data_IF_717449775496
#
_entry.id   IF_717449775496
#
_cell.length_a   1.000
_cell.length_b   1.000
_cell.length_c   1.000
_cell.angle_alpha   90.00
_cell.angle_beta   90.00
_cell.angle_gamma   90.00
#
_symmetry.space_group_name_H-M   'P 1'
#
loop_
_entity.id
_entity.type
_entity.pdbx_description
1 polymer ?
#
# COMPACT_ATOMS: atom_id res chain seq x y z
N UNK A 1 5.00 -16.22 -11.34
CA UNK A 1 4.23 -15.46 -10.96
C UNK A 1 3.88 -15.84 -9.95
N UNK A 2 4.62 -14.87 -8.68
CA UNK A 2 4.88 -15.44 -7.25
C UNK A 2 4.01 -14.80 -6.44
N UNK A 3 2.76 -15.24 -6.15
CA UNK A 3 1.40 -15.04 -5.16
C UNK A 3 2.11 -14.81 -4.08
N UNK A 4 2.07 -13.30 -3.49
CA UNK A 4 2.44 -13.18 -1.89
C UNK A 4 1.76 -13.91 -0.77
N UNK A 5 2.41 -14.89 -0.36
CA UNK A 5 1.50 -15.68 0.86
C UNK A 5 1.73 -15.05 1.92
N UNK A 6 0.66 -14.64 3.02
CA UNK A 6 0.27 -14.07 4.16
C UNK A 6 0.61 -15.12 5.64
N UNK A 7 0.58 -16.33 4.94
CA UNK A 7 0.26 -17.49 6.21
C UNK A 7 -0.95 -18.25 5.23
N UNK A 8 -1.51 -19.09 6.16
CA UNK A 8 -2.29 -20.01 6.21
C UNK A 8 -3.71 -19.68 6.23
N UNK A 9 -4.75 -20.15 5.65
CA UNK A 9 -5.86 -19.72 6.56
C UNK A 9 -6.43 -20.94 7.51
N UNK A 10 -6.58 -20.67 8.66
CA UNK A 10 -6.95 -21.93 9.64
C UNK A 10 -8.72 -22.51 9.49
N UNK A 11 -9.62 -22.08 8.32
CA UNK A 11 -10.55 -22.78 8.10
C UNK A 11 -10.34 -23.67 7.34
N UNK A 12 -9.54 -23.34 6.56
CA UNK A 12 -9.35 -24.16 5.12
C UNK A 12 -8.20 -24.79 4.56
N UNK A 13 -6.78 -24.23 5.82
CA UNK A 13 -5.61 -24.95 5.55
C UNK A 13 -4.72 -24.49 4.32
N UNK A 14 -5.70 -23.36 3.76
CA UNK A 14 -4.81 -23.13 2.58
C UNK A 14 -4.36 -21.88 2.42
N UNK A 15 -2.78 -21.64 1.61
CA UNK A 15 -2.64 -20.30 1.57
C UNK A 15 -3.07 -19.07 1.51
N UNK A 16 -2.89 -18.41 2.20
CA UNK A 16 -3.92 -16.54 2.32
C UNK A 16 -2.64 -15.67 1.35
N UNK A 17 -3.67 -15.24 0.14
CA UNK A 17 -2.81 -14.41 -0.36
C UNK A 17 -3.17 -12.81 0.23
N UNK A 18 -2.69 -11.72 -0.66
CA UNK A 18 -3.21 -10.38 -0.28
C UNK A 18 -4.46 -10.22 -1.02
N UNK A 19 -5.06 -11.14 -1.65
CA UNK A 19 -6.57 -10.93 -3.07
C UNK A 19 -7.67 -11.30 -1.55
N UNK A 20 -7.13 -12.39 -1.29
CA UNK A 20 -8.17 -13.38 -0.64
C UNK A 20 -8.46 -12.71 0.61
N UNK A 21 -7.03 -12.58 1.49
CA UNK A 21 -7.17 -12.30 2.79
C UNK A 21 -8.30 -10.82 3.50
N UNK A 22 -8.55 -11.03 4.87
CA UNK A 22 -9.43 -10.47 5.48
C UNK A 22 -9.40 -10.72 7.15
N UNK A 23 -9.55 -9.73 7.70
CA UNK A 23 -9.49 -9.80 9.31
C UNK A 23 -11.25 -9.42 9.86
N UNK A 24 -11.25 -10.54 10.74
CA UNK A 24 -12.53 -9.65 11.53
C UNK A 24 -11.83 -8.50 12.85
N UNK A 25 -12.98 -8.59 13.82
CA UNK A 25 -12.49 -7.37 14.68
C UNK A 25 -11.57 -7.79 15.65
N UNK A 26 -11.23 -8.99 16.02
CA UNK A 26 -10.21 -9.33 16.65
C UNK A 26 -8.72 -9.72 15.81
N UNK A 27 -8.96 -9.04 14.77
CA UNK A 27 -7.52 -8.89 13.58
C UNK A 27 -6.89 -10.39 13.15
N UNK A 28 -7.88 -11.30 13.18
CA UNK A 28 -7.19 -12.89 13.15
C UNK A 28 -7.73 -12.71 11.42
N UNK A 29 -6.91 -13.05 10.41
CA UNK A 29 -7.28 -13.41 9.01
C UNK A 29 -7.29 -14.68 8.57
N UNK A 30 -8.54 -14.79 7.65
CA UNK A 30 -9.16 -15.79 6.86
C UNK A 30 -9.31 -15.32 5.14
N UNK A 31 -9.78 -16.72 4.72
CA UNK A 31 -10.27 -16.25 3.16
C UNK A 31 -11.67 -15.72 3.66
N UNK A 32 -11.78 -14.39 2.43
CA UNK A 32 -13.21 -13.81 2.69
C UNK A 32 -14.30 -14.74 2.63
N UNK A 33 -13.89 -15.72 2.07
CA UNK A 33 -15.50 -16.80 1.87
C UNK A 33 -15.79 -18.10 2.70
N UNK A 34 -13.99 -18.26 3.82
CA UNK A 34 -14.09 -19.11 4.66
C UNK A 34 -14.66 -17.86 5.89
N UNK A 35 -14.30 -17.31 6.46
CA UNK A 35 -14.92 -16.58 7.41
C UNK A 35 -16.49 -16.20 7.34
N UNK A 36 -16.81 -15.51 5.88
CA UNK A 36 -18.40 -15.49 5.61
C UNK A 36 -19.08 -16.55 5.69
N UNK A 37 -18.16 -17.99 4.96
CA UNK A 37 -19.31 -19.01 5.60
C UNK A 37 -19.67 -19.49 6.51
N UNK A 38 -18.05 -19.52 7.66
CA UNK A 38 -17.83 -19.71 9.24
C UNK A 38 -19.60 -18.91 9.86
N UNK A 39 -19.79 -17.37 9.66
CA UNK A 39 -20.58 -16.85 10.22
C UNK A 39 -21.78 -17.33 9.77
N UNK A 40 -21.97 -17.27 8.28
CA UNK A 40 -23.30 -17.94 7.54
C UNK A 40 -23.74 -18.76 8.22
N UNK A 41 -23.16 -20.02 8.45
CA UNK A 41 -23.68 -21.23 9.49
C UNK A 41 -23.97 -21.16 10.81
N UNK A 42 -24.03 -19.63 11.32
CA UNK A 42 -24.70 -19.61 12.99
C UNK A 42 -23.37 -19.10 13.80
N UNK A 43 -22.18 -19.27 13.42
CA UNK A 43 -20.79 -18.84 14.28
C UNK A 43 -21.11 -17.41 14.80
N UNK A 44 -20.82 -16.93 15.70
CA UNK A 44 -20.77 -15.43 16.26
C UNK A 44 -19.24 -15.24 16.55
N UNK A 45 -18.89 -15.90 16.35
CA UNK A 45 -17.37 -16.07 17.00
C UNK A 45 -16.57 -15.75 15.70
N UNK A 46 -14.88 -15.60 16.14
CA UNK A 46 -13.56 -16.20 15.70
C UNK A 46 -13.34 -17.46 16.19
N UNK A 47 -13.03 -18.37 15.25
CA UNK A 47 -12.17 -19.26 15.37
C UNK A 47 -11.36 -19.64 16.10
N UNK A 48 -10.13 -18.94 15.90
CA UNK A 48 -9.33 -18.53 16.54
C UNK A 48 -8.86 -18.37 18.58
N UNK A 49 -9.99 -17.06 18.68
CA UNK A 49 -9.73 -16.38 19.45
C UNK A 49 -11.20 -16.37 20.78
N UNK A 50 -12.33 -16.86 19.97
CA UNK A 50 -13.57 -16.80 20.48
C UNK A 50 -14.50 -15.55 20.51
N UNK A 51 -13.97 -14.28 20.02
CA UNK A 51 -14.12 -13.05 20.07
C UNK A 51 -15.25 -12.90 18.79
N UNK A 52 -15.99 -12.05 19.62
CA UNK A 52 -17.28 -11.63 18.46
C UNK A 52 -17.19 -11.28 16.82
N UNK A 53 -17.30 -11.89 16.20
CA UNK A 53 -17.23 -11.96 15.13
C UNK A 53 -18.54 -11.83 13.94
N UNK A 54 -19.04 -10.60 13.45
CA UNK A 54 -19.65 -10.31 12.70
C UNK A 54 -19.47 -10.27 11.05
N UNK A 55 -20.75 -10.34 10.01
CA UNK A 55 -20.44 -10.16 8.69
C UNK A 55 -19.46 -8.70 8.49
N UNK A 56 -20.11 -8.00 9.27
CA UNK A 56 -20.22 -6.50 8.87
C UNK A 56 -18.60 -6.09 9.36
N UNK A 57 -18.33 -7.16 10.33
CA UNK A 57 -16.79 -6.74 11.12
C UNK A 57 -15.60 -7.40 10.03
N UNK A 58 -16.48 -8.00 8.92
CA UNK A 58 -15.12 -8.04 7.77
C UNK A 58 -14.82 -7.40 7.27
N UNK A 59 -12.96 -7.53 7.43
CA UNK A 59 -12.65 -6.57 6.76
C UNK A 59 -11.89 -6.68 5.83
N UNK A 60 -11.11 -6.61 4.39
CA UNK A 60 -9.81 -6.75 3.58
C UNK A 60 -8.70 -6.13 4.80
N UNK A 61 -8.14 -7.43 4.60
CA UNK A 61 -6.60 -7.27 5.49
C UNK A 61 -5.94 -5.40 5.23
N UNK A 62 -5.31 -4.62 5.79
CA UNK A 62 -4.59 -3.35 5.25
C UNK A 62 -3.29 -3.54 5.97
N UNK A 63 -2.42 -3.67 5.54
CA UNK A 63 -0.91 -2.76 6.43
C UNK A 63 -0.59 -1.97 6.29
N UNK A 64 -0.35 -0.98 7.42
CA UNK A 64 -0.23 0.32 7.46
C UNK A 64 1.54 0.34 7.04
N UNK A 65 1.82 1.17 5.81
CA UNK A 65 3.51 1.53 5.49
C UNK A 65 3.62 3.13 6.14
N UNK A 66 4.91 2.48 7.20
CA UNK A 66 5.57 3.95 7.72
C UNK A 66 6.86 4.42 6.57
N UNK A 67 6.87 5.22 6.03
CA UNK A 67 7.61 6.07 5.56
C UNK A 67 8.96 6.35 6.37
N UNK A 68 10.10 5.84 6.11
CA UNK A 68 11.27 6.54 6.51
C UNK A 68 11.90 7.14 5.50
N UNK A 69 11.79 8.45 5.18
CA UNK A 69 13.04 9.34 4.39
C UNK A 69 14.33 8.72 4.89
N UNK A 70 15.21 9.23 4.31
CA UNK A 70 16.91 9.23 4.64
C UNK A 70 17.36 9.97 3.75
N UNK A 71 17.89 11.45 4.58
CA UNK A 71 18.44 12.35 4.04
C UNK A 71 19.84 11.53 3.40
N UNK A 72 19.71 11.79 1.60
CA UNK A 72 21.69 11.31 1.16
C UNK A 72 22.21 12.36 0.99
N UNK A 73 23.16 12.17 1.69
CA UNK A 73 24.33 13.58 1.33
C UNK A 73 25.65 13.08 0.74
N UNK A 74 25.08 13.79 -0.31
CA UNK A 74 26.31 13.90 -1.76
C UNK A 74 27.42 14.56 -1.08
N UNK A 75 27.94 14.30 -0.86
CA UNK A 75 29.83 15.13 -0.49
C UNK A 75 30.60 14.96 -2.09
N UNK A 76 29.99 16.34 -2.61
CA UNK A 76 31.01 16.88 -3.69
C UNK A 76 31.42 18.37 -3.62
N UNK A 77 31.99 19.07 -3.45
CA UNK A 77 32.16 20.50 -3.47
C UNK A 77 32.63 20.94 -4.91
N UNK A 78 32.01 21.79 -5.42
CA UNK A 78 33.20 23.46 -5.90
C UNK A 78 32.10 23.96 -6.43
N UNK A 79 32.47 25.31 -6.41
CA UNK A 79 32.05 26.95 -6.30
C UNK A 79 31.90 27.07 -7.77
N UNK A 80 30.93 27.85 -8.61
CA UNK A 80 30.71 28.87 -9.17
C UNK A 80 29.69 29.80 -9.14
N UNK A 81 29.53 31.23 -8.64
CA UNK A 81 28.50 31.95 -8.47
C UNK A 81 27.86 32.84 -9.96
N UNK A 82 26.77 32.64 -10.47
CA UNK A 82 26.54 33.70 -11.76
C UNK A 82 25.08 33.46 -12.03
N UNK A 83 24.46 34.94 -12.01
CA UNK A 83 23.36 35.35 -12.01
C UNK A 83 22.14 35.04 -13.52
N UNK A 84 21.09 34.92 -13.66
CA UNK A 84 19.90 34.65 -14.82
C UNK A 84 19.66 33.33 -15.13
N UNK A 85 18.59 33.45 -15.38
CA UNK A 85 17.87 32.27 -15.84
C UNK A 85 17.16 31.07 -14.51
N UNK A 86 16.26 31.29 -13.57
CA UNK A 86 15.91 30.12 -13.13
C UNK A 86 15.61 28.47 -13.53
N UNK A 87 16.73 27.89 -13.86
CA UNK A 87 17.28 27.02 -13.56
C UNK A 87 15.91 25.82 -13.35
N UNK A 88 15.10 25.29 -14.49
CA UNK A 88 14.77 23.87 -14.58
C UNK A 88 15.49 23.30 -13.76
N UNK A 89 15.31 23.06 -12.74
CA UNK A 89 15.36 21.89 -11.70
C UNK A 89 14.67 20.80 -11.91
N UNK A 90 15.23 20.14 -12.71
CA UNK A 90 14.60 18.42 -12.80
C UNK A 90 14.64 18.30 -11.61
N UNK A 91 13.93 18.33 -10.92
CA UNK A 91 13.94 17.69 -9.52
C UNK A 91 13.32 16.16 -9.70
N UNK A 92 14.52 15.18 -9.79
CA UNK A 92 14.19 14.20 -10.05
C UNK A 92 13.01 13.28 -8.85
N UNK A 93 12.29 13.29 -9.41
CA UNK A 93 11.24 13.29 -8.07
C UNK A 93 10.96 11.96 -8.25
N UNK A 94 12.02 11.17 -7.34
CA UNK A 94 11.48 9.77 -6.73
C UNK A 94 10.86 9.53 -5.80
N UNK A 95 9.70 8.75 -6.67
CA UNK A 95 8.61 8.24 -5.54
C UNK A 95 8.91 6.86 -5.28
N UNK A 96 9.12 6.83 -4.25
CA UNK A 96 8.99 5.19 -3.11
C UNK A 96 7.77 5.03 -2.59
N UNK A 97 7.31 3.89 -3.26
CA UNK A 97 6.11 2.95 -2.54
C UNK A 97 6.64 1.62 -1.59
N UNK A 98 6.64 2.14 -0.33
CA UNK A 98 6.35 0.63 0.46
C UNK A 98 5.51 0.20 0.89
N UNK A 99 5.48 -1.34 0.19
CA UNK A 99 4.46 -2.26 0.72
C UNK A 99 4.13 -2.47 2.14
N UNK A 100 3.00 -3.62 2.00
CA UNK A 100 2.97 -4.05 2.95
C UNK A 100 3.74 -5.08 4.36
N UNK A 101 4.88 -5.06 3.15
CA UNK A 101 6.25 -6.10 4.38
C UNK A 101 7.45 -5.09 3.77
N UNK A 102 6.84 -3.86 4.01
CA UNK A 102 8.55 -2.78 4.04
C UNK A 102 9.53 -3.15 2.14
N UNK A 103 8.87 -3.42 1.41
CA UNK A 103 9.74 -3.79 0.20
C UNK A 103 9.56 -2.22 -0.97
N UNK A 104 10.50 -1.74 -0.80
CA UNK A 104 10.14 -0.62 -1.40
C UNK A 104 10.39 -0.42 -2.80
N UNK A 105 9.22 -0.03 -3.20
CA UNK A 105 9.25 -0.28 -5.12
C UNK A 105 9.69 1.49 -5.06
N UNK A 106 10.74 1.55 -6.64
CA UNK A 106 10.88 3.30 -6.78
C UNK A 106 10.02 2.65 -7.94
N UNK A 107 8.84 3.94 -8.06
CA UNK A 107 8.31 4.08 -9.36
C UNK A 107 8.85 5.50 -10.33
N UNK A 108 9.26 4.76 -11.31
CA UNK A 108 10.18 5.74 -12.24
C UNK A 108 9.07 6.84 -13.32
N UNK A 109 10.18 8.05 -13.97
CA UNK A 109 9.18 8.71 -14.45
C UNK A 109 7.98 9.37 -14.04
N UNK A 110 7.48 9.02 -12.96
CA UNK A 110 5.97 10.54 -12.04
C UNK A 110 6.66 11.87 -12.31
N UNK A 111 5.87 12.49 -12.85
CA UNK A 111 6.08 14.12 -12.86
C UNK A 111 5.05 14.40 -11.88
N UNK A 112 4.97 16.20 -11.26
CA UNK A 112 4.03 16.18 -10.60
C UNK A 112 2.35 16.45 -10.91
N UNK A 113 2.39 16.58 -12.23
CA UNK A 113 1.14 16.73 -12.75
C UNK A 113 0.26 15.08 -12.74
N UNK A 114 1.13 13.83 -12.80
CA UNK A 114 0.59 12.38 -12.78
C UNK A 114 -0.45 12.78 -11.02
N UNK A 115 -1.60 11.78 -11.17
CA UNK A 115 -2.97 11.71 -10.43
C UNK A 115 -2.23 10.19 -9.40
N UNK A 116 -3.07 9.83 -8.28
CA UNK A 116 -2.78 9.21 -7.67
C UNK A 116 -2.91 8.09 -8.33
N UNK A 117 -4.16 8.32 -9.17
CA UNK A 117 -4.37 6.68 -9.93
C UNK A 117 -3.80 6.35 -11.26
N UNK A 118 -3.17 7.12 -11.54
CA UNK A 118 -1.56 7.06 -12.34
C UNK A 118 -0.92 5.92 -11.55
N UNK A 119 -0.34 6.53 -10.33
CA UNK A 119 0.34 5.79 -9.85
C UNK A 119 0.24 4.75 -9.36
N UNK A 120 -1.22 4.16 -8.72
CA UNK A 120 -1.91 2.60 -8.90
C UNK A 120 -1.66 1.97 -9.75
N UNK A 121 -1.96 2.25 -11.33
CA UNK A 121 -1.38 1.77 -12.65
C UNK A 121 -0.12 1.56 -12.85
N UNK A 122 0.93 2.47 -12.76
CA UNK A 122 2.12 1.85 -12.33
C UNK A 122 2.96 0.99 -11.51
N UNK A 123 2.34 0.71 -10.28
CA UNK A 123 2.26 -0.26 -9.66
C UNK A 123 1.66 -1.21 -9.78
N UNK A 124 0.29 -1.61 -10.39
CA UNK A 124 -0.18 -2.69 -11.54
C UNK A 124 0.86 -2.93 -12.50
N UNK A 125 1.14 -2.18 -13.10
CA UNK A 125 2.44 -2.33 -14.24
C UNK A 125 3.73 -3.06 -13.46
N UNK A 126 4.25 -2.69 -12.50
CA UNK A 126 5.32 -3.26 -11.86
C UNK A 126 5.44 -4.11 -10.98
N UNK A 127 4.07 -4.46 -10.35
CA UNK A 127 4.01 -5.40 -9.10
C UNK A 127 2.80 -6.33 -9.21
N UNK A 128 1.80 -6.33 -10.37
CA UNK A 128 0.77 -6.74 -10.40
C UNK A 128 0.05 -6.70 -10.16
N UNK A 129 0.25 -5.67 -8.98
CA UNK A 129 -1.36 -5.43 -8.75
C UNK A 129 -2.83 -4.34 -8.55
N UNK A 130 -3.91 -4.90 -8.85
CA UNK A 130 -4.30 -4.26 -9.53
C UNK A 130 -5.37 -3.09 -8.87
N UNK A 131 -4.86 -1.76 -9.98
CA UNK A 131 -5.13 -0.41 -9.08
C UNK A 131 -6.40 -0.16 -8.34
N UNK A 132 -7.60 -0.86 -8.67
CA UNK A 132 -8.56 -0.99 -8.33
C UNK A 132 -8.46 -1.12 -6.54
N UNK A 133 -7.87 -1.84 -6.64
CA UNK A 133 -7.58 -3.11 -5.51
C UNK A 133 -6.45 -2.07 -4.13
N UNK A 134 -6.02 -0.81 -4.59
CA UNK A 134 -4.55 -0.15 -4.02
C UNK A 134 -4.85 0.66 -3.50
N UNK A 135 -4.86 0.83 -2.05
CA UNK A 135 -5.34 2.40 -1.43
C UNK A 135 -4.03 2.53 -1.16
N UNK A 136 -3.35 4.04 -1.49
CA UNK A 136 -2.25 4.54 -1.28
C UNK A 136 -2.51 6.00 -0.09
N UNK A 137 -1.67 5.85 0.87
CA UNK A 137 -1.25 6.97 2.24
C UNK A 137 -0.38 7.58 2.11
N UNK A 138 -0.41 8.85 2.74
CA UNK A 138 0.54 9.61 2.57
C UNK A 138 0.60 10.48 3.96
N UNK A 139 1.39 9.77 4.84
CA UNK A 139 0.88 10.80 6.73
C UNK A 139 -0.43 10.23 7.15
N UNK A 140 -0.84 9.26 7.00
CA UNK A 140 -1.92 8.64 7.45
C UNK A 140 -3.21 9.00 6.66
N UNK A 141 -3.04 9.73 5.83
CA UNK A 141 -4.44 10.07 4.95
C UNK A 141 -4.35 9.43 3.67
N UNK A 142 -5.04 8.85 3.61
CA UNK A 142 -6.09 8.19 2.24
C UNK A 142 -6.00 8.94 0.88
N UNK A 143 -5.62 8.99 0.03
CA UNK A 143 -4.95 9.99 -1.16
C UNK A 143 -6.33 8.73 -2.28
N UNK A 144 -6.93 9.79 -2.54
CA UNK A 144 -8.13 9.73 -3.73
C UNK A 144 -7.62 9.91 -5.05
N UNK A 145 -8.28 9.07 -6.07
CA UNK A 145 -7.60 8.71 -7.15
C UNK A 145 -7.07 10.20 -7.81
N UNK A 146 -7.99 11.26 -7.93
CA UNK A 146 -7.73 12.30 -8.82
C UNK A 146 -6.87 13.75 -8.08
N UNK A 147 -6.51 13.03 -6.81
CA UNK A 147 -5.19 14.10 -6.48
C UNK A 147 -4.04 13.87 -7.27
N UNK A 148 -3.32 15.38 -7.58
CA UNK A 148 -2.07 15.06 -8.49
C UNK A 148 -1.35 15.40 -6.84
N UNK A 149 -0.12 14.76 -7.62
CA UNK A 149 1.21 14.78 -6.39
C UNK A 149 1.69 16.02 -6.03
N UNK A 150 1.81 17.45 -6.84
CA UNK A 150 1.94 18.63 -6.60
C UNK A 150 1.01 18.92 -5.12
N UNK A 151 0.40 18.59 -4.73
CA UNK A 151 -0.93 18.83 -3.80
C UNK A 151 -0.10 18.30 -2.30
N UNK A 152 1.10 17.21 -2.34
CA UNK A 152 1.83 16.40 -1.31
C UNK A 152 3.15 17.14 -1.20
N UNK A 153 3.42 17.96 -0.08
CA UNK A 153 5.04 18.49 0.31
C UNK A 153 5.47 17.01 0.98
N UNK A 154 6.32 16.54 -0.55
CA UNK A 154 7.20 15.45 0.01
C UNK A 154 8.91 16.70 0.21
N UNK A 155 8.91 16.25 1.82
CA UNK A 155 9.97 17.17 2.82
C UNK A 155 10.54 16.16 2.94
#
# INVERSE_FOLDING_TARGET
>A
MTDYVLGDCTICYRSLTLFDAHNVNCNHIYHKECITNWINKGAKNCPQCSEPATINGIKRYFVEAKANVSPVINNDQDIVNTTTNTQNSTQNLQIIVNDLFNVKTVLPGLKPSNTIKDMKYMIENLRGWPADNQTLSYHGQTLENDLKFFFFKFY
#
